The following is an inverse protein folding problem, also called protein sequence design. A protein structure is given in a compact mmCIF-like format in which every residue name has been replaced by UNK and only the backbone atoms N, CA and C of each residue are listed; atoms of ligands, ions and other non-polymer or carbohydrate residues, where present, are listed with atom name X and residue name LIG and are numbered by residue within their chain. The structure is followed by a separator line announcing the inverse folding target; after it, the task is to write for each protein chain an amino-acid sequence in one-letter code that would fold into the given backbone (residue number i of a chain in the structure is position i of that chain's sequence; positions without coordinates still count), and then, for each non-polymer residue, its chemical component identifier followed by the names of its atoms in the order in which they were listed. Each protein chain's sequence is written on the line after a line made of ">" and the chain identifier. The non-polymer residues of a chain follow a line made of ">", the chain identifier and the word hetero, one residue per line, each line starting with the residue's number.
data_IF_448797913951
#
_entry.id   IF_448797913951
#
_cell.length_a   1.000
_cell.length_b   1.000
_cell.length_c   1.000
_cell.angle_alpha   90.00
_cell.angle_beta   90.00
_cell.angle_gamma   90.00
#
_symmetry.space_group_name_H-M   'P 1'
#
loop_
_entity.id
_entity.type
_entity.pdbx_description
1 polymer ?
#
# COMPACT_ATOMS: atom_id res chain seq x y z
N UNK A 1 -4.30 -0.77 32.36
CA UNK A 1 -4.97 -1.13 31.43
C UNK A 1 -4.43 -2.22 30.42
N UNK A 2 -4.82 -3.39 30.88
CA UNK A 2 -4.42 -4.86 29.65
C UNK A 2 -5.17 -4.75 28.82
N UNK A 3 -4.00 -4.67 27.47
CA UNK A 3 -4.28 -4.42 26.02
C UNK A 3 -4.63 -6.17 25.91
N UNK A 4 -5.72 -7.14 26.01
CA UNK A 4 -6.15 -8.58 25.87
C UNK A 4 -5.88 -8.54 24.36
N UNK A 5 -4.65 -8.50 23.72
CA UNK A 5 -4.96 -9.10 22.23
C UNK A 5 -4.58 -10.19 22.02
N UNK A 6 -5.44 -11.27 21.48
CA UNK A 6 -6.10 -12.63 21.41
C UNK A 6 -5.11 -12.46 19.65
N UNK A 7 -4.00 -13.45 19.48
CA UNK A 7 -3.43 -13.31 18.58
C UNK A 7 -3.96 -13.60 17.57
N UNK A 8 -4.94 -14.69 17.91
CA UNK A 8 -6.17 -15.53 16.88
C UNK A 8 -7.08 -14.93 16.04
N UNK A 9 -7.14 -13.29 16.92
CA UNK A 9 -8.21 -12.48 15.77
C UNK A 9 -7.61 -12.08 14.72
N UNK A 10 -6.24 -12.79 13.83
CA UNK A 10 -5.39 -12.31 12.98
C UNK A 10 -5.22 -13.44 12.50
N UNK A 11 -5.90 -14.46 12.62
CA UNK A 11 -5.14 -15.98 11.90
C UNK A 11 -6.09 -16.32 10.44
N UNK A 12 -5.76 -16.48 9.86
CA UNK A 12 -6.67 -16.86 8.17
C UNK A 12 -7.08 -18.16 8.38
N UNK A 13 -8.30 -17.99 8.66
CA UNK A 13 -9.41 -19.21 8.48
C UNK A 13 -9.04 -20.07 6.91
N UNK A 14 -8.81 -19.65 5.97
CA UNK A 14 -8.69 -20.13 4.91
C UNK A 14 -7.70 -21.47 4.94
N UNK A 15 -9.09 -22.89 4.37
CA UNK A 15 -8.77 -24.02 4.12
C UNK A 15 -8.21 -24.38 2.77
N UNK A 16 -7.07 -24.90 2.63
CA UNK A 16 -6.90 -25.60 1.17
C UNK A 16 -7.79 -27.04 1.08
N UNK A 17 -8.22 -27.46 1.92
CA UNK A 17 -9.09 -28.59 2.09
C UNK A 17 -10.62 -28.25 0.74
N UNK A 18 -10.53 -28.70 0.17
CA UNK A 18 -12.16 -28.75 -0.88
C UNK A 18 -12.63 -28.42 -0.61
N UNK A 19 -13.48 -30.03 0.39
CA UNK A 19 -14.51 -30.41 0.88
C UNK A 19 -15.09 -29.26 2.32
N UNK A 20 -13.99 -28.75 2.99
CA UNK A 20 -14.23 -27.80 4.05
C UNK A 20 -14.21 -26.33 3.54
N UNK A 21 -14.46 -26.16 2.30
CA UNK A 21 -14.38 -24.45 1.93
C UNK A 21 -15.92 -24.02 2.60
N UNK A 22 -16.49 -22.82 3.11
CA UNK A 22 -17.21 -21.88 2.70
C UNK A 22 -16.39 -20.74 2.22
N UNK A 23 -17.80 -19.64 2.16
CA UNK A 23 -17.41 -18.68 1.86
C UNK A 23 -16.31 -17.60 2.63
N UNK A 24 -16.58 -18.12 3.96
CA UNK A 24 -15.17 -17.44 4.75
C UNK A 24 -13.58 -18.03 4.29
N UNK A 25 -14.02 -19.29 4.44
CA UNK A 25 -12.44 -20.22 3.80
C UNK A 25 -11.90 -20.55 3.01
N UNK A 26 -13.01 -19.53 1.61
CA UNK A 26 -12.40 -19.91 0.22
C UNK A 26 -11.27 -19.13 0.19
N UNK A 27 -9.74 -19.95 -0.53
CA UNK A 27 -8.85 -18.41 -1.19
C UNK A 27 -9.40 -17.87 -1.75
N UNK A 28 -8.75 -16.46 -1.71
CA UNK A 28 -8.75 -15.34 -3.12
C UNK A 28 -7.53 -14.37 -3.32
N UNK A 29 -7.87 -14.54 -4.83
CA UNK A 29 -6.52 -14.03 -5.53
C UNK A 29 -7.68 -12.58 -6.36
N UNK A 30 -7.04 -11.59 -6.27
CA UNK A 30 -7.19 -10.42 -7.65
C UNK A 30 -7.28 -11.39 -9.01
N UNK A 31 -6.52 -11.90 -9.44
CA UNK A 31 -6.31 -13.22 -10.24
C UNK A 31 -5.66 -14.48 -10.41
N UNK A 32 -5.50 -14.99 -11.05
CA UNK A 32 -5.07 -16.51 -10.81
C UNK A 32 -3.87 -16.36 -12.25
N UNK A 33 -2.90 -16.44 -11.57
CA UNK A 33 -1.34 -16.22 -12.97
C UNK A 33 -1.49 -17.90 -13.28
N UNK A 34 -0.95 -18.00 -14.33
CA UNK A 34 -0.20 -19.18 -15.18
C UNK A 34 1.28 -19.34 -14.84
N UNK A 35 1.75 -20.31 -14.92
CA UNK A 35 3.20 -21.08 -14.44
C UNK A 35 4.29 -19.94 -14.53
N UNK A 36 4.06 -19.17 -15.76
CA UNK A 36 5.51 -18.73 -16.23
C UNK A 36 4.78 -16.97 -15.87
N UNK A 37 3.25 -17.02 -15.62
CA UNK A 37 2.90 -15.65 -14.93
C UNK A 37 2.49 -14.51 -16.11
N UNK A 38 2.79 -14.98 -17.52
CA UNK A 38 2.44 -14.05 -18.29
C UNK A 38 1.09 -13.99 -18.75
N UNK A 39 0.07 -14.36 -18.05
CA UNK A 39 -1.32 -14.38 -18.00
C UNK A 39 -2.02 -14.40 -16.94
N UNK A 40 -3.07 -13.59 -16.50
CA UNK A 40 -3.88 -13.07 -15.53
C UNK A 40 -5.49 -13.80 -15.57
N UNK A 41 -5.78 -14.79 -15.29
CA UNK A 41 -7.13 -15.56 -15.47
C UNK A 41 -7.95 -14.61 -14.23
N UNK A 42 -9.78 -14.46 -14.59
CA UNK A 42 -10.63 -14.09 -14.35
C UNK A 42 -9.71 -12.63 -13.69
N UNK A 43 -9.29 -11.78 -14.44
CA UNK A 43 -8.50 -10.39 -13.95
C UNK A 43 -9.73 -9.56 -14.65
N UNK A 44 -10.47 -9.98 -15.63
CA UNK A 44 -11.66 -9.06 -15.66
C UNK A 44 -12.97 -8.99 -14.63
N UNK A 45 -13.52 -10.56 -14.18
CA UNK A 45 -14.24 -10.15 -13.23
C UNK A 45 -13.77 -9.30 -11.69
N UNK A 46 -12.59 -9.30 -11.41
CA UNK A 46 -12.29 -8.28 -10.37
C UNK A 46 -12.04 -7.28 -10.99
N UNK A 47 -12.00 -6.75 -12.16
CA UNK A 47 -11.89 -4.94 -12.78
C UNK A 47 -13.59 -5.02 -12.36
N UNK A 48 -14.82 -5.26 -12.83
CA UNK A 48 -15.97 -5.48 -12.68
C UNK A 48 -16.45 -4.96 -11.69
N UNK A 49 -16.19 -5.96 -10.77
CA UNK A 49 -16.14 -5.90 -8.96
C UNK A 49 -16.03 -4.99 -8.30
N UNK A 50 -14.82 -4.09 -8.94
CA UNK A 50 -14.00 -2.94 -7.90
C UNK A 50 -14.71 -1.66 -8.76
N UNK A 51 -14.80 -2.03 -9.99
CA UNK A 51 -15.50 -1.00 -10.79
C UNK A 51 -17.13 -0.29 -10.19
N UNK A 52 -17.65 -1.75 -10.04
CA UNK A 52 -18.92 -1.12 -9.49
C UNK A 52 -18.86 -0.96 -7.52
N UNK A 53 -18.01 -1.62 -6.81
CA UNK A 53 -17.59 -1.36 -5.44
C UNK A 53 -17.44 0.15 -5.49
N UNK A 54 -16.68 0.86 -6.43
CA UNK A 54 -16.23 2.09 -6.74
C UNK A 54 -16.89 3.28 -6.73
N UNK A 55 -17.92 2.53 -7.58
CA UNK A 55 -19.39 3.37 -7.86
C UNK A 55 -20.09 3.37 -6.97
N UNK A 56 -20.72 2.79 -6.01
CA UNK A 56 -21.71 2.37 -5.04
C UNK A 56 -21.00 2.76 -3.35
N UNK A 57 -19.65 2.20 -3.09
CA UNK A 57 -18.92 3.16 -1.90
C UNK A 57 -18.04 4.21 -1.72
N UNK A 58 -18.25 4.41 -3.32
CA UNK A 58 -17.31 6.04 -3.52
C UNK A 58 -17.92 6.78 -2.32
N UNK A 59 -17.34 8.84 -2.55
CA UNK A 59 -15.97 8.74 -3.16
C UNK A 59 -14.33 7.92 -1.84
N UNK A 60 -13.32 7.56 -2.40
CA UNK A 60 -12.40 6.99 -1.93
C UNK A 60 -11.12 8.22 -2.10
N UNK A 61 -10.61 8.35 -1.13
CA UNK A 61 -9.03 9.38 -1.04
C UNK A 61 -7.99 8.74 -1.74
N UNK A 62 -8.38 7.22 -1.30
CA UNK A 62 -6.79 6.46 -1.96
C UNK A 62 -7.06 5.30 -1.57
N UNK A 63 -5.97 4.29 -2.19
CA UNK A 63 -5.99 2.95 -1.95
C UNK A 63 -5.03 2.03 -1.33
N UNK A 64 -5.10 0.98 -0.83
CA UNK A 64 -4.03 0.40 -0.08
C UNK A 64 -3.83 -0.99 -0.49
N UNK A 65 -2.93 -1.74 -0.69
CA UNK A 65 -2.69 -3.01 -1.40
C UNK A 65 -1.66 -3.83 -0.83
N UNK A 66 -1.50 -5.29 -0.61
CA UNK A 66 -0.66 -5.62 0.33
C UNK A 66 -0.07 -6.89 -0.91
N UNK A 67 0.90 -7.52 -1.11
CA UNK A 67 1.14 -8.08 -2.68
C UNK A 67 0.98 -7.76 -3.64
N UNK A 68 0.14 -9.01 -4.41
CA UNK A 68 -0.83 -8.89 -5.42
C UNK A 68 -1.77 -8.12 -5.45
N UNK A 69 -2.10 -7.59 -3.79
CA UNK A 69 -3.03 -6.38 -3.74
C UNK A 69 -2.51 -4.71 -3.88
N UNK A 70 -0.84 -5.11 -3.99
CA UNK A 70 -0.10 -3.56 -3.93
C UNK A 70 0.02 -3.37 -5.28
N UNK A 71 0.13 -4.50 -6.29
CA UNK A 71 -0.08 -4.15 -7.89
C UNK A 71 -1.43 -4.07 -8.47
N UNK A 72 -2.32 -4.44 -7.72
CA UNK A 72 -4.03 -4.40 -8.08
C UNK A 72 -4.35 -2.87 -7.61
N UNK A 73 -3.46 -1.76 -6.68
CA UNK A 73 -3.78 -0.90 -5.92
C UNK A 73 -3.41 0.02 -7.42
N UNK A 74 -2.03 -0.15 -7.84
CA UNK A 74 -1.06 0.13 -9.03
C UNK A 74 -1.99 0.33 -10.00
N UNK A 75 -2.80 -0.55 -10.63
CA UNK A 75 -3.46 -0.86 -11.79
C UNK A 75 -4.93 -0.30 -11.56
N UNK A 76 -5.70 -0.20 -10.39
CA UNK A 76 -6.74 0.64 -10.25
C UNK A 76 -6.26 2.16 -10.07
N UNK A 77 -5.44 2.85 -9.75
CA UNK A 77 -4.87 4.22 -9.48
C UNK A 77 -4.92 4.80 -11.04
N UNK A 78 -4.22 3.14 -12.14
CA UNK A 78 -3.65 3.81 -13.50
C UNK A 78 -5.42 4.23 -14.37
N UNK A 79 -6.09 3.10 -13.98
CA UNK A 79 -7.14 3.27 -15.04
C UNK A 79 -8.10 4.47 -14.31
N UNK A 80 -8.36 4.55 -13.25
CA UNK A 80 -8.50 6.15 -12.78
C UNK A 80 -8.49 7.23 -13.37
N UNK A 81 -6.92 7.18 -13.67
CA UNK A 81 -6.42 8.00 -14.65
C UNK A 81 -6.45 7.78 -16.00
N UNK A 82 -6.73 6.52 -16.74
CA UNK A 82 -6.96 6.49 -17.96
C UNK A 82 -8.22 6.03 -17.86
N UNK A 83 -9.44 6.88 -17.74
CA UNK A 83 -11.21 6.02 -17.62
C UNK A 83 -11.25 5.19 -19.10
N UNK A 84 -11.70 4.53 -19.21
CA UNK A 84 -12.09 3.34 -20.46
C UNK A 84 -11.12 2.91 -21.12
N UNK A 85 -10.14 2.79 -20.64
CA UNK A 85 -8.79 1.53 -21.16
C UNK A 85 -9.38 0.18 -21.30
N UNK A 86 -10.33 -0.27 -19.79
CA UNK A 86 -11.00 -1.52 -19.85
C UNK A 86 -12.57 -1.90 -20.67
N UNK A 87 -13.04 -2.37 -21.35
CA UNK A 87 -13.92 -3.06 -21.62
C UNK A 87 -14.81 -3.15 -19.68
N UNK A 88 -14.28 -3.50 -18.87
CA UNK A 88 -14.42 -3.95 -17.63
C UNK A 88 -14.02 -3.05 -16.63
N UNK A 89 -13.92 -1.54 -17.62
CA UNK A 89 -13.60 -0.47 -16.90
C UNK A 89 -14.30 0.73 -17.17
N UNK A 90 -15.05 0.96 -17.40
CA UNK A 90 -15.71 1.90 -18.69
C UNK A 90 -15.44 3.39 -17.98
N UNK A 91 -15.30 4.46 -18.88
CA UNK A 91 -15.17 5.80 -18.66
C UNK A 91 -16.26 6.84 -17.64
N UNK A 92 -17.34 6.05 -17.82
CA UNK A 92 -18.93 6.42 -17.61
C UNK A 92 -19.68 5.40 -16.63
N UNK A 93 -20.74 6.18 -15.51
CA UNK A 93 -20.22 6.98 -14.36
C UNK A 93 -18.27 7.23 -14.68
N UNK A 94 -17.97 8.56 -14.28
CA UNK A 94 -17.21 8.99 -13.53
C UNK A 94 -16.45 8.73 -12.31
N UNK A 95 -15.74 7.74 -11.79
CA UNK A 95 -14.96 7.82 -10.91
C UNK A 95 -13.94 8.94 -10.17
N UNK A 96 -13.99 9.56 -9.31
CA UNK A 96 -12.89 10.33 -8.62
C UNK A 96 -11.34 9.68 -8.43
N UNK A 97 -10.57 10.53 -8.95
CA UNK A 97 -8.90 9.96 -8.73
C UNK A 97 -8.65 9.96 -7.61
N UNK A 98 -7.27 8.99 -7.37
CA UNK A 98 -7.41 9.02 -5.56
C UNK A 98 -6.52 9.63 -5.19
N UNK A 99 -6.12 10.67 -4.02
CA UNK A 99 -5.28 11.64 -3.75
C UNK A 99 -4.07 10.96 -3.21
N UNK A 100 -3.78 9.74 -3.42
CA UNK A 100 -2.95 8.97 -2.99
C UNK A 100 -3.04 7.45 -3.09
N UNK A 101 -1.40 6.46 -3.10
CA UNK A 101 -1.76 4.69 -3.28
C UNK A 101 -0.34 4.18 -2.57
N UNK A 102 -0.80 3.50 -1.61
CA UNK A 102 -0.30 2.79 -0.84
C UNK A 102 0.00 1.48 -1.42
N UNK A 103 0.99 0.58 -1.73
CA UNK A 103 1.76 -0.64 -2.27
C UNK A 103 2.90 -1.46 -0.99
N UNK A 104 2.51 -1.94 -0.58
CA UNK A 104 3.40 -3.03 0.13
C UNK A 104 3.54 -4.12 -0.09
N UNK A 105 5.03 -4.37 -0.63
CA UNK A 105 5.33 -6.08 -1.39
C UNK A 105 4.51 -5.84 -2.18
N UNK A 106 4.31 -4.86 -2.94
CA UNK A 106 3.56 -4.47 -4.81
C UNK A 106 4.97 -4.24 -5.49
N UNK A 107 4.70 -5.29 -6.94
CA UNK A 107 5.59 -5.68 -8.06
C UNK A 107 4.68 -4.86 -9.48
N UNK A 108 5.41 -4.36 -10.64
CA UNK A 108 5.29 -4.21 -11.81
C UNK A 108 4.57 -5.22 -12.11
N UNK A 109 3.30 -4.86 -12.62
CA UNK A 109 2.19 -6.22 -13.27
C UNK A 109 2.62 -6.27 -14.82
N UNK A 110 3.46 -7.23 -15.60
CA UNK A 110 3.81 -6.94 -16.71
C UNK A 110 3.08 -8.45 -17.76
N UNK A 111 2.01 -8.92 -17.16
CA UNK A 111 1.22 -9.55 -17.92
C UNK A 111 1.31 -9.80 -19.28
N UNK A 112 0.99 -10.49 -20.44
CA UNK A 112 1.02 -10.52 -21.56
C UNK A 112 -0.60 -10.12 -22.12
N UNK A 113 -0.90 -11.08 -21.26
CA UNK A 113 -2.75 -11.35 -21.35
C UNK A 113 -3.48 -11.07 -20.21
N UNK A 114 -3.66 -10.10 -19.72
CA UNK A 114 -4.03 -8.41 -20.53
C UNK A 114 -2.67 -7.57 -20.64
N UNK A 115 -2.95 -6.75 -21.86
CA UNK A 115 -1.45 -5.74 -22.01
C UNK A 115 -2.08 -4.71 -20.87
N UNK A 116 -1.10 -4.63 -20.05
CA UNK A 116 -1.08 -3.50 -18.96
C UNK A 116 0.26 -2.39 -19.46
N UNK A 117 1.04 -2.66 -19.99
CA UNK A 117 2.10 -1.60 -20.06
C UNK A 117 1.70 -0.56 -20.48
N UNK A 118 0.38 -0.12 -20.79
CA UNK A 118 0.41 1.72 -21.20
C UNK A 118 -0.67 1.54 -19.95
N UNK A 119 -0.53 1.30 -19.53
CA UNK A 119 -1.11 1.99 -18.10
C UNK A 119 -0.30 2.69 -17.07
N UNK A 120 0.53 2.17 -17.08
CA UNK A 120 2.70 2.70 -16.62
C UNK A 120 3.41 4.27 -17.78
N UNK A 121 4.19 4.77 -16.94
CA UNK A 121 3.96 5.26 -15.36
C UNK A 121 2.82 6.03 -14.98
N UNK A 122 2.19 5.28 -13.66
CA UNK A 122 1.78 6.54 -12.84
C UNK A 122 2.47 8.29 -12.84
N UNK A 123 1.17 8.54 -13.11
CA UNK A 123 1.40 10.19 -13.42
C UNK A 123 2.06 11.20 -12.02
N UNK A 124 3.03 12.01 -12.32
CA UNK A 124 3.68 13.03 -10.64
C UNK A 124 3.09 13.49 -9.92
N UNK A 125 1.09 13.44 -10.57
CA UNK A 125 0.38 13.95 -9.46
C UNK A 125 -0.71 13.41 -8.85
N UNK A 126 -0.12 12.08 -8.92
CA UNK A 126 -0.60 11.05 -7.94
C UNK A 126 0.80 10.37 -6.46
N UNK A 127 0.61 10.94 -5.59
CA UNK A 127 1.66 10.47 -4.50
C UNK A 127 1.41 9.14 -4.29
N UNK A 128 2.71 7.57 -4.60
CA UNK A 128 2.84 6.89 -4.65
C UNK A 128 3.94 6.48 -2.69
N UNK A 129 3.53 5.71 -2.24
CA UNK A 129 4.27 4.78 -1.02
C UNK A 129 4.38 3.74 -1.30
N UNK A 130 5.31 3.54 -1.50
CA UNK A 130 5.65 1.57 -1.58
C UNK A 130 6.55 1.65 -0.27
N UNK A 131 6.14 0.26 0.00
CA UNK A 131 6.84 -0.45 1.80
C UNK A 131 7.34 -1.69 1.01
N UNK A 132 8.41 -1.68 1.42
CA UNK A 132 8.88 -3.42 1.05
C UNK A 132 10.12 -3.33 2.51
N UNK A 133 9.85 -4.83 2.57
CA UNK A 133 10.55 -5.77 3.41
C UNK A 133 12.00 -5.95 2.88
N UNK A 134 13.17 -5.54 3.70
CA UNK A 134 14.77 -5.73 3.50
C UNK A 134 15.13 -7.46 2.83
N UNK A 135 13.74 -8.20 4.14
CA UNK A 135 14.11 -9.68 4.05
C UNK A 135 13.43 -10.43 3.32
N UNK A 136 12.21 -9.45 2.31
CA UNK A 136 11.32 -10.14 1.67
C UNK A 136 11.40 -11.67 0.92
N UNK A 137 11.83 -12.44 0.45
CA UNK A 137 12.06 -13.63 -0.66
C UNK A 137 11.03 -14.04 -1.11
N UNK A 138 9.48 -13.74 -1.00
CA UNK A 138 8.70 -14.07 -1.91
C UNK A 138 8.45 -12.76 -2.80
N UNK A 139 8.13 -11.36 -2.45
CA UNK A 139 8.57 -10.21 -3.61
C UNK A 139 10.03 -9.73 -3.48
N UNK A 140 10.77 -9.73 -4.07
CA UNK A 140 12.15 -9.40 -3.50
C UNK A 140 12.04 -8.07 -3.25
N UNK A 141 13.07 -6.87 -2.96
CA UNK A 141 13.35 -5.66 -2.72
C UNK A 141 13.54 -5.25 -4.88
N UNK A 142 14.59 -5.97 -5.46
CA UNK A 142 14.40 -5.63 -6.63
C UNK A 142 13.45 -6.11 -7.93
N UNK A 143 12.52 -7.33 -7.49
CA UNK A 143 10.59 -7.07 -7.69
C UNK A 143 10.15 -5.80 -6.94
N UNK A 144 10.45 -5.70 -6.46
CA UNK A 144 9.49 -4.30 -6.05
C UNK A 144 9.52 -3.00 -6.28
N UNK A 145 11.29 -3.49 -6.58
CA UNK A 145 11.86 -1.81 -7.42
C UNK A 145 11.06 -1.46 -8.70
N UNK A 146 10.63 -2.74 -9.84
CA UNK A 146 9.99 -2.50 -10.92
C UNK A 146 8.98 -1.78 -10.98
N UNK A 147 8.08 -1.69 -9.59
CA UNK A 147 6.53 -0.66 -9.51
C UNK A 147 6.91 0.71 -9.37
N UNK A 148 8.08 1.03 -8.44
CA UNK A 148 8.47 1.51 -8.12
C UNK A 148 9.43 2.62 -8.73
N UNK A 149 9.88 2.19 -9.88
CA UNK A 149 10.35 2.90 -11.57
C UNK A 149 9.40 3.21 -11.92
N UNK A 150 8.03 2.83 -11.95
CA UNK A 150 6.99 2.67 -13.14
C UNK A 150 6.30 3.87 -12.50
N UNK A 151 6.09 4.71 -11.55
CA UNK A 151 5.88 5.85 -10.29
C UNK A 151 6.79 7.14 -11.15
N UNK A 152 5.87 8.07 -11.27
CA UNK A 152 6.44 9.40 -10.89
C UNK A 152 6.68 10.49 -9.80
N UNK A 153 5.79 9.87 -8.89
CA UNK A 153 5.85 10.97 -7.69
C UNK A 153 5.68 9.55 -6.73
N UNK A 154 7.33 9.52 -6.38
CA UNK A 154 7.50 7.83 -5.01
C UNK A 154 7.80 8.59 -4.28
N UNK A 155 7.70 8.04 -3.11
CA UNK A 155 7.94 7.72 -1.99
C UNK A 155 7.98 6.25 -1.45
N UNK A 156 8.96 5.67 -0.78
CA UNK A 156 10.10 4.38 -0.82
C UNK A 156 10.07 4.68 0.81
N UNK A 157 9.68 3.48 1.40
CA UNK A 157 9.64 2.93 2.95
C UNK A 157 10.12 1.28 3.19
N UNK A 158 12.01 0.92 4.13
CA UNK A 158 12.13 0.14 4.31
C UNK A 158 11.90 -0.45 5.31
N UNK A 159 10.90 -1.58 5.65
CA UNK A 159 11.62 -2.79 6.78
C UNK A 159 12.62 -3.48 7.16
N UNK A 160 12.93 -3.86 8.26
CA UNK A 160 13.69 -4.70 8.21
C UNK A 160 13.09 -6.56 8.27
N UNK A 161 11.78 -6.45 7.94
CA UNK A 161 11.18 -7.71 7.40
C UNK A 161 10.88 -8.76 6.44
N UNK A 162 10.19 -9.72 6.01
CA UNK A 162 10.25 -10.31 4.96
C UNK A 162 8.50 -9.95 4.71
N UNK A 163 8.01 -10.71 3.56
CA UNK A 163 6.73 -10.39 2.79
C UNK A 163 5.43 -10.13 4.26
N UNK A 164 5.21 -8.62 4.70
CA UNK A 164 4.25 -8.94 5.69
C UNK A 164 3.94 -7.51 5.69
N UNK A 165 2.76 -6.67 5.84
CA UNK A 165 2.92 -5.38 6.42
C UNK A 165 3.19 -5.21 7.80
N UNK A 166 3.87 -4.13 7.69
CA UNK A 166 4.66 -3.86 9.10
C UNK A 166 3.51 -3.20 10.01
N UNK A 167 3.47 -3.60 11.11
CA UNK A 167 2.31 -3.11 12.41
C UNK A 167 3.07 -2.95 13.83
N UNK A 168 4.30 -2.53 13.91
CA UNK A 168 4.93 -1.91 14.69
C UNK A 168 3.88 -0.79 15.02
N UNK A 169 4.07 0.38 16.55
CA UNK A 169 3.80 1.30 16.60
C UNK A 169 3.73 2.29 15.84
N UNK A 170 4.77 2.30 15.52
CA UNK A 170 5.63 3.08 14.77
C UNK A 170 4.82 3.38 13.23
N UNK A 171 5.36 2.23 12.62
CA UNK A 171 4.64 2.24 10.93
C UNK A 171 3.28 2.58 11.27
N UNK A 172 2.22 2.23 12.53
CA UNK A 172 0.57 2.55 13.00
C UNK A 172 0.20 4.06 12.64
N UNK A 173 1.45 4.73 13.35
CA UNK A 173 1.31 6.04 13.52
C UNK A 173 1.88 6.67 12.41
N UNK A 174 2.70 5.97 11.85
CA UNK A 174 3.34 6.21 10.21
C UNK A 174 1.98 6.14 9.09
N UNK A 175 1.25 5.52 8.71
CA UNK A 175 0.30 4.75 8.14
C UNK A 175 -0.73 6.18 8.47
N UNK A 176 -1.04 6.41 9.67
CA UNK A 176 -2.04 7.06 10.09
C UNK A 176 -1.86 8.82 9.36
N UNK A 177 -0.75 9.08 10.15
CA UNK A 177 0.09 10.45 9.72
C UNK A 177 -0.04 10.54 7.90
N UNK A 178 0.35 9.47 7.23
CA UNK A 178 0.70 9.53 6.34
C UNK A 178 -0.98 9.85 5.52
N UNK A 179 -1.98 8.98 6.08
CA UNK A 179 -3.41 9.48 5.19
C UNK A 179 -4.01 10.51 5.29
N UNK A 180 -3.65 10.80 6.70
CA UNK A 180 -4.37 11.94 7.18
C UNK A 180 -3.96 13.37 6.28
N UNK A 181 -2.46 13.15 5.97
CA UNK A 181 -1.89 14.40 5.18
C UNK A 181 -2.10 14.62 4.15
N UNK A 182 -3.60 13.82 3.47
CA UNK A 182 -4.46 14.04 2.35
C UNK A 182 -5.82 14.72 2.50
N UNK A 183 -5.96 14.96 3.86
CA UNK A 183 -6.95 15.88 4.26
C UNK A 183 -6.98 17.27 4.27
N UNK A 184 -8.34 18.10 3.59
CA UNK A 184 -8.06 19.25 3.78
C UNK A 184 -6.83 20.18 4.08
N UNK A 185 -6.04 20.75 3.23
CA UNK A 185 -4.73 21.57 4.47
C UNK A 185 -3.52 20.84 5.15
N UNK A 186 -4.14 19.48 4.25
CA UNK A 186 -2.73 18.82 5.37
C UNK A 186 -1.57 18.71 4.02
N UNK A 187 -0.23 18.13 4.48
CA UNK A 187 0.82 18.00 3.79
C UNK A 187 1.16 17.14 2.34
N UNK A 188 0.12 16.55 1.50
CA UNK A 188 -0.33 15.77 1.19
C UNK A 188 1.35 15.08 0.51
N UNK A 189 1.37 14.06 1.68
CA UNK A 189 2.39 12.70 1.88
C UNK A 189 3.89 13.54 2.87
N UNK A 190 3.91 14.64 2.81
CA UNK A 190 4.90 15.07 3.20
C UNK A 190 4.87 15.30 4.93
N UNK A 191 5.22 13.85 5.64
CA UNK A 191 5.25 13.41 7.00
C UNK A 191 6.38 12.83 7.00
N UNK A 192 7.28 13.09 8.82
CA UNK A 192 8.23 12.18 9.31
C UNK A 192 8.27 10.84 8.85
N UNK A 193 9.55 10.08 8.17
CA UNK A 193 9.30 8.64 8.17
C UNK A 193 9.26 7.77 9.42
N UNK A 194 8.68 6.37 9.46
CA UNK A 194 8.12 5.53 10.39
C UNK A 194 9.27 5.57 11.31
N UNK A 195 10.54 5.91 11.55
CA UNK A 195 11.61 5.89 12.71
C UNK A 195 11.54 7.35 13.40
N UNK A 196 10.81 8.47 12.84
CA UNK A 196 10.74 9.09 13.57
C UNK A 196 8.93 9.10 14.78
N UNK A 197 8.27 8.02 14.47
CA UNK A 197 7.44 7.24 15.58
C UNK A 197 7.74 7.07 16.30
N UNK A 198 7.73 6.91 18.06
CA UNK A 198 7.76 6.76 18.75
C UNK A 198 6.49 5.31 19.20
N UNK A 199 6.89 4.67 20.01
CA UNK A 199 5.99 3.45 20.69
C UNK A 199 4.25 4.13 21.26
N UNK A 200 4.47 5.81 21.33
CA UNK A 200 3.18 5.93 21.83
C UNK A 200 2.99 7.49 20.81
N UNK A 201 3.42 6.79 19.70
CA UNK A 201 2.39 8.28 18.87
C UNK A 201 2.76 9.55 18.77
N UNK A 202 3.49 9.93 19.72
CA UNK A 202 4.34 11.53 20.40
C UNK A 202 5.70 11.56 19.05
N UNK A 203 5.54 12.07 18.14
CA UNK A 203 6.77 12.87 17.41
C UNK A 203 7.66 13.35 18.51
N UNK A 204 8.81 12.98 18.57
CA UNK A 204 10.16 13.75 18.60
C UNK A 204 10.09 14.42 18.81
N UNK A 205 10.45 15.80 19.05
CA UNK A 205 10.60 16.87 18.23
C UNK A 205 12.26 17.16 17.72
N UNK A 206 12.86 16.75 16.26
CA UNK A 206 14.05 16.88 16.66
C UNK A 206 14.84 18.25 16.96
N UNK A 207 15.81 17.57 17.69
CA UNK A 207 16.84 18.02 18.74
C UNK A 207 16.95 19.95 18.10
N UNK A 208 16.43 20.56 18.38
CA UNK A 208 17.12 21.95 18.18
C UNK A 208 19.12 21.84 18.76
N UNK A 209 19.47 23.30 18.55
CA UNK A 209 20.83 23.08 18.04
C UNK A 209 21.29 23.25 19.92
N UNK A 210 22.27 22.16 20.04
CA UNK A 210 22.36 21.87 21.45
C UNK A 210 23.36 23.12 21.94
N UNK A 211 22.26 23.54 23.62
CA UNK A 211 22.51 24.64 24.56
C UNK A 211 23.98 24.37 25.14
N UNK A 212 24.76 25.39 24.99
CA UNK A 212 25.99 25.62 25.77
C UNK A 212 26.57 24.87 27.53
N UNK A 213 27.07 23.95 27.84
CA UNK A 213 27.21 23.48 29.14
C UNK A 213 27.70 24.87 29.80
N UNK A 214 26.77 24.71 31.20
CA UNK A 214 27.07 25.53 32.20
C UNK A 214 28.16 25.06 32.69
N UNK A 215 29.06 25.84 33.56
CA UNK A 215 30.59 25.29 34.10
C UNK A 215 30.09 24.87 35.36
N UNK A 216 30.65 24.25 36.65
CA UNK A 216 29.97 23.57 37.84
C UNK A 216 31.02 24.64 38.62
N UNK A 217 30.48 25.14 39.47
CA UNK A 217 30.14 26.11 40.50
C UNK A 217 31.28 25.65 41.74
N UNK A 218 32.48 26.22 42.19
CA UNK A 218 33.58 26.40 43.07
C UNK A 218 32.78 26.03 44.46
N UNK A 219 33.24 24.92 45.33
CA UNK A 219 33.10 24.37 46.57
C UNK A 219 33.92 25.34 47.55
N UNK A 220 33.34 26.04 48.23
CA UNK A 220 33.93 26.47 49.67
C UNK A 220 34.06 25.63 50.37
#
# INVERSE_FOLDING_TARGET
>A
MPWNQNLSDFNSSASTEEEERTAETTPRAWWLSNDDRSQYRRFDETLEYLYDYLIKEGPFDGVMGFSQGGCMAAILAALLEKPGYSSHFPAEPPIPKFKFMISVGGFLPTPSTPNLTSLFPLPASLPTLHITGRNDVVVTPERSQTLIDACLNKRVEVHDGGHFTPSKASWRHFFHAYTSSFLPDGSNGDVPPPSAFGPSGANTPAAGPSRPATPPKPSL
#
